data_IF_080196677309
#
_entry.id   IF_080196677309
#
_cell.length_a   1.000
_cell.length_b   1.000
_cell.length_c   1.000
_cell.angle_alpha   90.00
_cell.angle_beta   90.00
_cell.angle_gamma   90.00
#
_symmetry.space_group_name_H-M   'P 1'
#
loop_
_entity.id
_entity.type
_entity.pdbx_description
1 polymer ?
#
# COMPACT_ATOMS: atom_id res chain seq x y z
N UNK A 1 8.07 4.12 -25.03
CA UNK A 1 8.13 3.54 -24.63
C UNK A 1 7.58 3.18 -23.96
N UNK A 2 7.41 3.02 -23.98
CA UNK A 2 6.89 2.47 -23.05
C UNK A 2 7.57 1.97 -21.75
N UNK A 3 8.67 1.86 -21.56
CA UNK A 3 9.32 2.00 -20.77
C UNK A 3 8.79 2.56 -19.84
N UNK A 4 8.24 3.64 -19.90
CA UNK A 4 7.32 4.19 -18.72
C UNK A 4 5.62 3.66 -18.74
N UNK A 5 5.55 2.70 -18.78
CA UNK A 5 4.53 1.99 -18.33
C UNK A 5 4.93 0.80 -16.98
N UNK A 6 3.90 0.99 -16.00
CA UNK A 6 4.17 0.00 -15.01
C UNK A 6 3.96 -1.04 -15.02
N UNK A 7 4.63 -1.50 -14.66
CA UNK A 7 4.85 -3.09 -14.62
C UNK A 7 3.46 -3.74 -13.92
N UNK A 8 2.53 -4.34 -13.88
CA UNK A 8 1.54 -4.82 -12.61
C UNK A 8 2.07 -5.85 -11.47
N UNK A 9 2.42 -6.50 -12.52
CA UNK A 9 3.28 -7.85 -11.31
C UNK A 9 4.37 -7.14 -10.67
N UNK A 10 5.38 -6.36 -11.44
CA UNK A 10 6.47 -6.33 -10.16
C UNK A 10 5.77 -4.96 -9.08
N UNK A 11 4.59 -4.12 -9.45
CA UNK A 11 3.68 -3.25 -8.46
C UNK A 11 3.31 -4.40 -7.69
N UNK A 12 2.28 -5.78 -8.09
CA UNK A 12 1.50 -6.48 -7.18
C UNK A 12 2.89 -7.18 -6.60
N UNK A 13 4.29 -7.46 -6.31
CA UNK A 13 4.91 -7.96 -5.71
C UNK A 13 5.57 -6.97 -4.44
N UNK A 14 5.61 -6.18 -5.18
CA UNK A 14 6.21 -5.25 -4.26
C UNK A 14 5.27 -5.07 -3.07
N UNK A 15 3.93 -4.92 -3.43
CA UNK A 15 2.90 -4.72 -2.37
C UNK A 15 2.93 -6.04 -1.74
N UNK A 16 3.00 -7.50 -2.19
CA UNK A 16 3.20 -8.75 -1.44
C UNK A 16 3.80 -8.65 -0.21
N UNK A 17 5.05 -7.84 -0.69
CA UNK A 17 6.11 -7.88 0.68
C UNK A 17 6.00 -7.24 1.54
N UNK A 18 5.36 -5.97 0.85
CA UNK A 18 5.22 -4.99 2.36
C UNK A 18 4.18 -5.36 3.63
N UNK A 19 3.07 -5.98 2.65
CA UNK A 19 1.50 -6.42 3.41
C UNK A 19 2.11 -7.96 4.26
N UNK A 20 3.31 -8.73 3.81
CA UNK A 20 3.41 -9.33 4.69
C UNK A 20 4.55 -8.67 5.54
N UNK A 21 5.61 -7.68 5.57
CA UNK A 21 6.07 -7.46 6.50
C UNK A 21 5.04 -6.63 7.53
N UNK A 22 3.86 -5.85 6.79
CA UNK A 22 3.21 -5.19 7.97
C UNK A 22 2.37 -5.77 8.67
N UNK A 23 1.99 -7.24 8.27
CA UNK A 23 1.20 -8.15 8.76
C UNK A 23 1.85 -8.43 9.98
N UNK A 24 3.12 -8.72 9.97
CA UNK A 24 3.83 -9.49 11.34
C UNK A 24 3.96 -8.44 11.97
N UNK A 25 4.32 -7.29 11.79
CA UNK A 25 3.80 -6.01 12.64
C UNK A 25 2.64 -5.86 13.36
N UNK A 26 1.86 -5.79 12.15
CA UNK A 26 0.32 -5.62 12.76
C UNK A 26 -0.01 -7.19 13.91
N UNK A 27 0.57 -7.88 13.58
CA UNK A 27 0.13 -9.55 14.94
C UNK A 27 0.46 -8.76 16.15
N UNK A 28 1.78 -8.47 15.87
CA UNK A 28 2.42 -8.37 17.58
C UNK A 28 2.44 -6.54 17.92
N UNK A 29 2.21 -6.00 17.49
CA UNK A 29 1.57 -4.53 17.79
C UNK A 29 1.07 -3.44 16.96
N UNK A 30 -0.20 -4.13 16.66
CA UNK A 30 -1.85 -3.53 15.67
C UNK A 30 -1.77 -1.98 16.31
N UNK A 31 -1.75 -1.29 17.63
CA UNK A 31 -1.74 -0.35 17.66
C UNK A 31 -0.63 0.58 18.00
N UNK A 32 0.51 -0.09 17.89
CA UNK A 32 1.38 0.51 17.00
C UNK A 32 1.42 1.30 16.20
N UNK A 33 2.07 2.80 16.09
CA UNK A 33 1.89 3.77 14.98
C UNK A 33 3.47 3.31 14.06
N UNK A 34 3.24 3.05 12.91
CA UNK A 34 4.41 2.23 11.88
C UNK A 34 5.06 3.56 11.72
N UNK A 35 6.67 2.78 11.63
CA UNK A 35 7.59 3.98 11.40
C UNK A 35 7.61 4.74 10.34
N UNK A 36 7.97 6.02 10.14
CA UNK A 36 8.33 6.96 9.09
C UNK A 36 8.85 6.31 7.89
N UNK A 37 9.80 5.78 7.74
CA UNK A 37 10.70 4.83 6.81
C UNK A 37 9.87 3.88 6.17
N UNK A 38 9.28 2.96 6.76
CA UNK A 38 8.31 2.42 6.42
C UNK A 38 7.00 2.79 5.43
N UNK A 39 6.32 3.64 5.93
CA UNK A 39 5.34 4.38 5.77
C UNK A 39 5.93 5.29 4.51
N UNK A 40 6.90 5.81 3.84
CA UNK A 40 7.37 6.52 2.86
C UNK A 40 7.08 5.21 1.77
N UNK A 41 7.83 4.08 1.80
CA UNK A 41 7.84 3.24 0.66
C UNK A 41 6.50 2.52 0.78
N UNK A 42 5.57 2.21 1.86
CA UNK A 42 4.23 2.01 1.33
C UNK A 42 3.25 3.30 0.55
N UNK A 43 3.88 4.45 0.68
CA UNK A 43 3.03 5.52 -0.03
C UNK A 43 3.42 5.33 -1.70
N UNK A 44 4.83 5.28 -1.59
CA UNK A 44 5.11 5.55 -2.93
C UNK A 44 4.66 3.55 -3.51
N UNK A 45 4.43 2.52 -3.05
CA UNK A 45 3.93 1.68 -3.64
C UNK A 45 2.42 2.16 -4.31
N UNK A 46 1.86 3.11 -3.55
CA UNK A 46 0.35 2.88 -3.31
C UNK A 46 -0.08 4.01 -4.20
N UNK A 47 0.82 4.63 -4.92
CA UNK A 47 0.95 5.80 -5.73
C UNK A 47 1.08 5.42 -7.12
N UNK A 48 1.49 4.16 -7.05
CA UNK A 48 1.79 3.46 -8.64
C UNK A 48 0.76 3.05 -8.73
N UNK A 49 0.08 2.12 -7.20
CA UNK A 49 -1.10 1.45 -7.71
C UNK A 49 -2.05 2.02 -8.08
N UNK A 50 -2.50 3.23 -7.68
CA UNK A 50 -3.13 4.30 -7.77
C UNK A 50 -3.29 4.64 -9.35
N UNK A 51 -2.05 4.87 -9.60
CA UNK A 51 -1.99 5.21 -11.52
C UNK A 51 -2.42 3.76 -11.79
N UNK A 52 -2.58 2.77 -11.71
CA UNK A 52 -2.71 1.74 -12.70
C UNK A 52 -4.11 1.18 -12.20
N UNK A 53 -4.70 1.65 -10.91
CA UNK A 53 -6.16 1.09 -10.68
C UNK A 53 -6.99 2.46 -11.38
N UNK A 54 -6.88 3.47 -11.16
CA UNK A 54 -7.64 4.83 -11.52
C UNK A 54 -8.85 4.93 -11.09
N UNK A 55 -9.90 4.90 -11.51
CA UNK A 55 -10.93 4.98 -10.88
C UNK A 55 -11.63 3.30 -10.47
N UNK A 56 -10.44 2.55 -10.28
CA UNK A 56 -10.94 1.37 -9.79
C UNK A 56 -10.18 1.29 -8.35
N UNK A 57 -9.41 2.28 -7.73
CA UNK A 57 -9.30 2.20 -6.76
C UNK A 57 -10.28 1.86 -5.69
N UNK A 58 -9.65 0.91 -4.56
CA UNK A 58 -10.87 0.48 -3.60
C UNK A 58 -11.08 0.96 -2.66
N UNK A 59 -10.23 2.41 -2.39
CA UNK A 59 -10.91 3.47 -1.40
C UNK A 59 -11.01 5.16 -2.22
N UNK A 60 -11.80 5.60 -2.73
CA UNK A 60 -11.93 6.60 -3.62
C UNK A 60 -11.52 7.97 -2.96
N UNK A 61 -11.60 8.49 -1.62
CA UNK A 61 -11.36 9.58 -0.75
C UNK A 61 -9.75 9.17 -0.69
N UNK A 62 -9.36 7.76 -1.01
CA UNK A 62 -8.14 7.95 -0.02
C UNK A 62 -6.96 7.56 -0.74
N UNK A 63 -6.01 8.25 -1.08
CA UNK A 63 -4.65 8.40 -1.81
C UNK A 63 -3.38 7.81 -1.13
N UNK A 64 -2.73 8.19 -0.46
CA UNK A 64 -1.73 8.03 0.75
C UNK A 64 -1.95 8.08 2.34
N UNK A 65 -1.32 7.88 2.53
CA UNK A 65 -1.10 8.46 4.24
C UNK A 65 -0.33 9.44 4.26
N UNK A 66 -1.03 10.21 5.73
CA UNK A 66 0.08 11.85 5.92
C UNK A 66 0.78 11.10 6.99
N UNK A 67 1.96 11.42 5.98
CA UNK A 67 3.28 11.64 7.20
C UNK A 67 3.50 12.03 8.35
N UNK A 68 2.31 12.84 8.55
CA UNK A 68 2.43 13.61 9.65
C UNK A 68 1.54 13.13 10.67
N UNK A 69 0.94 11.98 10.38
CA UNK A 69 0.49 11.72 11.53
C UNK A 69 0.24 10.33 11.52
N UNK A 70 1.18 9.49 11.79
CA UNK A 70 1.68 7.98 11.42
C UNK A 70 0.37 7.20 11.85
N UNK A 71 -0.12 6.32 10.75
CA UNK A 71 -1.07 5.59 11.37
C UNK A 71 -0.95 4.37 11.96
N UNK A 72 -1.38 3.88 12.65
CA UNK A 72 -1.02 2.48 13.14
C UNK A 72 -0.87 1.23 12.40
N UNK A 73 0.03 -0.13 13.05
CA UNK A 73 0.43 -1.14 12.17
C UNK A 73 -1.15 -1.54 11.36
N UNK A 74 -2.13 -1.49 12.41
CA UNK A 74 -3.16 -2.12 11.89
C UNK A 74 -4.33 -1.68 10.65
N UNK A 75 -4.23 -0.82 10.71
CA UNK A 75 -4.82 0.72 9.77
C UNK A 75 -3.94 0.58 8.48
N UNK A 76 -2.70 0.47 8.46
CA UNK A 76 -1.76 0.35 7.35
C UNK A 76 -2.26 -0.74 6.69
N UNK A 77 -2.48 -2.41 7.54
CA UNK A 77 -2.88 -3.56 6.77
C UNK A 77 -3.80 -3.42 6.26
N UNK A 78 -4.95 -2.60 6.78
CA UNK A 78 -6.47 -2.58 6.41
C UNK A 78 -6.28 -2.34 4.51
N UNK A 79 -5.61 -0.98 4.71
CA UNK A 79 -5.60 -0.25 3.11
C UNK A 79 -4.36 -1.33 2.29
N UNK A 80 -3.42 -1.93 2.69
CA UNK A 80 -2.36 -2.74 2.03
C UNK A 80 -3.89 -3.63 1.47
N UNK A 81 -4.27 -4.89 2.09
CA UNK A 81 -5.21 -5.85 1.91
C UNK A 81 -6.48 -5.04 0.85
N UNK A 82 -6.88 -4.02 1.18
CA UNK A 82 -7.39 -3.50 -0.09
C UNK A 82 -7.34 -3.01 -1.18
N UNK A 83 -5.71 -2.54 -1.53
CA UNK A 83 -4.95 -2.86 -2.64
C UNK A 83 -4.70 -3.74 -3.19
N UNK A 84 -4.27 -4.38 -2.35
CA UNK A 84 -3.72 -6.15 -2.83
C UNK A 84 -5.08 -6.79 -3.47
N UNK A 85 -6.07 -6.73 -3.02
CA UNK A 85 -7.43 -7.22 -3.87
C UNK A 85 -7.75 -6.53 -5.00
N UNK A 86 -7.31 -5.39 -5.36
CA UNK A 86 -7.88 -4.35 -6.46
C UNK A 86 -6.85 -4.87 -7.21
N UNK A 87 -5.49 -4.53 -6.99
CA UNK A 87 -4.61 -4.73 -7.87
C UNK A 87 -4.53 -6.32 -8.32
N UNK A 88 -5.26 -7.36 -7.96
CA UNK A 88 -5.31 -8.48 -8.08
C UNK A 88 -6.33 -8.98 -9.28
N UNK A 89 -7.04 -7.94 -9.21
CA UNK A 89 -8.38 -8.13 -10.57
C UNK A 89 -7.93 -6.83 -11.64
N UNK A 90 -6.69 -6.98 -11.88
CA UNK A 90 -6.25 -6.19 -13.09
C UNK A 90 -5.87 -7.23 -13.90
#
# INVERSE_FOLDING_TARGET
>A
MSQTKLNVEQIRSQLYTLQSDIQRLSDKKPNDNINEFKLKFINQTLEKCNELLGNSRPYESFTTFDTDMLPTNSDVMIILDLYYDAMYEL
#
